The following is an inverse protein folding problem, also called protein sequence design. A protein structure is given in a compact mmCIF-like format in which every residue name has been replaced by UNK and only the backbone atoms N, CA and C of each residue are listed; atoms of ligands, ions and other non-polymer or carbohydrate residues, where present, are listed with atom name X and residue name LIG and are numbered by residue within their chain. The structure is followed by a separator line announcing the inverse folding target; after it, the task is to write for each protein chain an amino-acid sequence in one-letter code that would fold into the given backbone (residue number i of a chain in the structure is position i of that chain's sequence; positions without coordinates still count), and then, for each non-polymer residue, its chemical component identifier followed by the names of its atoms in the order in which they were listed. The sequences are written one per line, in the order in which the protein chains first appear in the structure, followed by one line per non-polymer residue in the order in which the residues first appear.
data_IF_481078300671
#
_entry.id   IF_481078300671
#
_cell.length_a   1.000
_cell.length_b   1.000
_cell.length_c   1.000
_cell.angle_alpha   90.00
_cell.angle_beta   90.00
_cell.angle_gamma   90.00
#
_symmetry.space_group_name_H-M   'P 1'
#
loop_
_entity.id
_entity.type
_entity.pdbx_description
1 polymer ?
#
# COMPACT_ATOMS: atom_id res chain seq x y z
N UNK A 1 16.56 -12.93 4.23
CA UNK A 1 16.02 -11.80 4.71
C UNK A 1 14.73 -11.10 3.81
N UNK A 2 14.06 -11.74 3.71
CA UNK A 2 12.80 -10.39 2.90
C UNK A 2 12.87 -9.34 3.47
N UNK A 3 12.73 -7.92 2.04
CA UNK A 3 13.18 -6.57 2.60
C UNK A 3 11.70 -6.21 2.91
N UNK A 4 10.61 -6.79 2.83
CA UNK A 4 9.69 -6.07 2.79
C UNK A 4 8.71 -7.71 3.82
N UNK A 5 9.08 -8.12 4.46
CA UNK A 5 8.71 -9.67 5.47
C UNK A 5 7.74 -8.33 7.07
N UNK A 6 8.34 -7.66 7.46
CA UNK A 6 7.67 -6.35 8.56
C UNK A 6 6.49 -5.86 8.25
N UNK A 7 6.20 -5.13 6.98
CA UNK A 7 5.25 -4.92 6.30
C UNK A 7 4.20 -5.97 6.40
N UNK A 8 4.74 -7.10 5.87
CA UNK A 8 3.11 -8.66 5.75
C UNK A 8 3.14 -8.70 6.66
N UNK A 9 4.02 -8.64 7.60
CA UNK A 9 3.30 -9.32 9.14
C UNK A 9 2.83 -7.96 9.71
N UNK A 10 2.84 -6.75 9.44
CA UNK A 10 1.40 -6.23 10.09
C UNK A 10 0.33 -5.98 9.39
N UNK A 11 0.53 -6.00 7.87
CA UNK A 11 -0.61 -6.09 7.17
C UNK A 11 -1.61 -7.33 7.55
N UNK A 12 -1.27 -8.75 8.06
CA UNK A 12 -1.47 -9.60 8.64
C UNK A 12 -2.54 -9.71 9.74
N UNK A 13 -1.14 -9.23 10.97
CA UNK A 13 -2.02 -8.76 12.49
C UNK A 13 -2.98 -7.67 12.33
N UNK A 14 -3.09 -6.83 11.10
CA UNK A 14 -4.51 -5.82 11.36
C UNK A 14 -5.47 -6.89 10.06
N UNK A 15 -5.47 -8.11 9.81
CA UNK A 15 -6.39 -8.88 9.02
C UNK A 15 -7.08 -7.68 7.61
N UNK A 16 -5.61 -6.88 6.89
CA UNK A 16 -6.03 -6.21 6.09
C UNK A 16 -6.41 -6.77 4.49
N UNK A 17 -7.18 -7.04 3.65
CA UNK A 17 -7.51 -7.39 2.85
C UNK A 17 -6.55 -6.83 1.66
N UNK A 18 -6.18 -7.80 1.21
CA UNK A 18 -4.98 -7.03 0.12
C UNK A 18 -4.70 -8.76 -0.66
N UNK A 19 -4.11 -8.41 -2.05
CA UNK A 19 -3.65 -9.42 -3.19
C UNK A 19 -2.30 -8.88 -3.62
N UNK A 20 -1.37 -9.86 -3.00
CA UNK A 20 0.64 -9.45 -3.52
C UNK A 20 0.13 -9.65 -4.74
N UNK A 21 0.87 -8.82 -5.76
CA UNK A 21 0.92 -8.87 -6.97
C UNK A 21 2.18 -8.23 -7.17
N UNK A 22 2.66 -8.03 -8.93
CA UNK A 22 3.99 -7.72 -9.24
C UNK A 22 5.28 -8.35 -8.86
N UNK A 23 6.57 -7.80 -9.20
CA UNK A 23 7.94 -8.64 -9.02
C UNK A 23 8.04 -9.49 -8.30
N UNK A 24 7.41 -9.43 -6.73
CA UNK A 24 7.21 -10.24 -5.59
C UNK A 24 6.83 -11.44 -6.06
N UNK A 25 5.11 -11.49 -6.49
CA UNK A 25 4.71 -12.50 -6.65
C UNK A 25 4.83 -13.48 -7.21
N UNK A 26 5.40 -13.28 -8.72
CA UNK A 26 5.99 -13.52 -9.42
C UNK A 26 7.40 -14.36 -9.05
N UNK A 27 8.00 -13.80 -8.20
CA UNK A 27 9.40 -14.57 -7.62
C UNK A 27 8.90 -15.40 -6.67
N UNK A 28 7.69 -15.64 -5.58
CA UNK A 28 7.21 -16.33 -4.76
C UNK A 28 6.28 -17.58 -5.78
N UNK A 29 6.16 -17.81 -7.10
CA UNK A 29 5.69 -18.44 -7.73
C UNK A 29 7.22 -19.26 -8.15
N UNK A 30 8.46 -18.85 -8.13
CA UNK A 30 9.67 -19.41 -8.71
C UNK A 30 10.30 -19.03 -9.98
N UNK A 31 9.59 -18.03 -10.69
CA UNK A 31 10.36 -17.57 -11.55
C UNK A 31 11.75 -16.09 -10.85
N UNK A 32 12.30 -15.88 -11.94
CA UNK A 32 13.25 -15.04 -10.89
C UNK A 32 13.17 -13.61 -11.77
N UNK A 33 13.09 -12.73 -10.79
CA UNK A 33 12.59 -11.02 -11.25
C UNK A 33 12.97 -10.23 -10.63
N UNK A 34 14.05 -9.22 -11.21
CA UNK A 34 14.39 -8.04 -10.38
C UNK A 34 13.10 -7.15 -10.33
N UNK A 35 13.20 -6.73 -8.88
CA UNK A 35 12.30 -5.67 -8.27
C UNK A 35 12.40 -4.98 -7.37
N UNK A 36 12.54 -3.84 -7.24
CA UNK A 36 12.68 -3.14 -5.91
C UNK A 36 11.78 -2.65 -5.62
N UNK A 37 10.81 -2.62 -5.80
CA UNK A 37 9.12 -2.54 -5.00
C UNK A 37 8.09 -3.72 -4.94
N UNK A 38 6.94 -3.04 -3.88
CA UNK A 38 6.25 -4.07 -3.51
C UNK A 38 5.14 -3.37 -3.94
N UNK A 39 4.56 -4.15 -4.81
CA UNK A 39 2.90 -3.81 -5.48
C UNK A 39 1.58 -5.11 -4.48
N UNK A 40 0.84 -4.40 -4.25
CA UNK A 40 -0.37 -4.80 -3.80
C UNK A 40 -1.40 -4.27 -4.04
N UNK A 41 -2.63 -4.88 -4.53
CA UNK A 41 -4.35 -4.61 -4.75
C UNK A 41 -5.08 -4.45 -3.11
N UNK A 42 -5.37 -3.68 -3.31
CA UNK A 42 -6.22 -3.33 -1.93
C UNK A 42 -8.08 -3.37 -2.18
N UNK A 43 -8.91 -4.24 -1.08
CA UNK A 43 -9.89 -3.92 -0.69
C UNK A 43 -10.21 -2.28 -0.82
N UNK A 44 -11.13 -1.46 -1.34
CA UNK A 44 -11.18 -0.05 -1.48
C UNK A 44 -12.56 0.20 0.14
N UNK A 45 -12.57 -0.58 0.87
CA UNK A 45 -12.98 0.00 1.79
C UNK A 45 -12.18 0.80 2.84
N UNK A 46 -13.28 1.78 3.61
CA UNK A 46 -12.41 2.88 4.14
C UNK A 46 -11.77 2.39 5.19
N UNK A 47 -12.46 0.98 5.91
CA UNK A 47 -11.78 0.50 7.08
C UNK A 47 -10.44 -0.02 6.68
N UNK A 48 -10.36 -0.64 5.97
CA UNK A 48 -9.25 -1.28 4.94
C UNK A 48 -7.89 -0.35 4.18
N UNK A 49 -8.44 0.74 3.61
CA UNK A 49 -7.47 1.64 3.72
C UNK A 49 -7.12 2.55 4.76
N UNK A 50 -7.57 2.76 5.53
CA UNK A 50 -7.05 3.11 7.11
C UNK A 50 -6.40 2.40 7.56
N UNK A 51 -6.00 1.17 7.64
CA UNK A 51 -5.67 0.18 8.46
C UNK A 51 -4.12 0.13 7.22
N UNK A 52 -4.46 0.03 5.93
CA UNK A 52 -2.71 0.27 5.35
C UNK A 52 -2.17 1.68 5.40
N UNK A 53 -2.68 2.70 5.56
CA UNK A 53 -2.36 4.24 5.82
C UNK A 53 -1.96 3.84 6.86
N UNK A 54 -1.97 3.84 8.33
CA UNK A 54 -1.51 3.39 9.71
C UNK A 54 -0.52 2.47 9.44
N UNK A 55 -0.89 1.83 9.12
CA UNK A 55 0.22 0.49 9.07
C UNK A 55 2.04 1.38 8.45
N UNK A 56 1.69 1.66 7.10
CA UNK A 56 2.55 1.95 6.09
C UNK A 56 2.95 3.78 7.04
N UNK A 57 2.28 4.20 7.91
CA UNK A 57 2.55 5.44 8.59
C UNK A 57 3.75 4.62 9.63
N UNK A 58 3.59 4.04 10.44
CA UNK A 58 4.15 3.55 11.32
C UNK A 58 5.72 2.63 11.02
N UNK A 59 5.38 2.14 9.60
CA UNK A 59 6.72 1.77 9.20
C UNK A 59 7.57 2.61 8.58
N UNK A 60 7.20 4.15 9.19
CA UNK A 60 7.97 5.16 8.50
C UNK A 60 7.83 5.73 7.13
N UNK A 61 6.73 5.16 6.35
CA UNK A 61 6.73 5.34 4.75
C UNK A 61 5.85 6.85 4.50
N UNK A 62 5.86 7.10 3.88
CA UNK A 62 5.37 8.83 3.68
C UNK A 62 4.54 8.12 2.15
N UNK A 63 2.94 8.46 2.45
CA UNK A 63 2.32 8.43 1.12
C UNK A 63 2.59 9.84 0.39
N UNK A 64 2.98 9.25 -1.52
CA UNK A 64 3.31 10.16 -2.41
C UNK A 64 1.59 10.09 -3.36
N UNK A 65 0.46 11.11 -3.02
CA UNK A 65 -0.59 11.04 -4.15
C UNK A 65 -0.18 10.60 -6.03
N UNK A 66 -1.20 10.39 -6.46
CA UNK A 66 -0.78 10.55 -7.84
C UNK A 66 -0.83 11.81 -8.30
N UNK A 67 -0.38 12.79 -8.82
CA UNK A 67 -0.52 13.79 -8.99
C UNK A 67 -1.42 14.31 -10.38
N UNK A 68 -2.71 13.94 -10.51
CA UNK A 68 -3.38 15.26 -11.50
C UNK A 68 -3.59 16.53 -10.88
N UNK A 69 -2.72 17.05 -11.79
CA UNK A 69 -2.70 18.54 -12.04
C UNK A 69 -2.13 19.50 -10.85
N UNK A 70 -1.19 20.24 -10.62
CA UNK A 70 -0.71 21.21 -10.23
C UNK A 70 -1.10 21.40 -8.39
N UNK A 71 -0.95 20.20 -7.97
CA UNK A 71 -0.29 21.24 -6.81
C UNK A 71 0.14 19.44 -5.72
N UNK A 72 1.44 19.31 -5.99
CA UNK A 72 1.92 18.66 -4.90
C UNK A 72 2.05 19.17 -3.66
N UNK A 73 0.82 19.16 -2.72
CA UNK A 73 0.89 19.74 -1.20
C UNK A 73 1.01 18.43 -0.36
N UNK A 74 1.75 17.83 0.55
CA UNK A 74 1.45 16.67 1.35
C UNK A 74 0.26 16.80 1.52
N UNK A 75 -0.91 15.96 1.00
CA UNK A 75 -2.12 15.14 1.46
C UNK A 75 -2.18 14.35 2.49
N UNK A 76 -2.51 14.53 3.65
CA UNK A 76 -2.83 13.30 4.52
C UNK A 76 -3.44 12.33 3.90
N UNK A 77 -2.73 11.13 4.07
CA UNK A 77 -3.22 9.90 3.88
C UNK A 77 -4.63 9.03 3.78
N UNK A 78 -4.67 9.66 5.33
CA UNK A 78 -6.34 9.51 5.36
C UNK A 78 -7.52 9.72 4.88
N UNK A 79 -7.37 11.18 3.99
CA UNK A 79 -7.78 11.52 2.60
C UNK A 79 -8.25 10.66 2.03
N UNK A 80 -7.37 9.61 1.35
CA UNK A 80 -7.06 9.05 0.39
C UNK A 80 -7.89 7.62 0.93
N UNK A 81 -8.19 7.30 2.53
CA UNK A 81 -9.28 6.29 3.33
C UNK A 81 -10.67 6.80 3.01
N UNK A 82 -10.72 8.50 2.31
CA UNK A 82 -11.96 8.89 2.63
C UNK A 82 -12.62 8.38 1.30
N UNK A 83 -13.62 8.12 1.20
CA UNK A 83 -14.54 7.59 -0.11
C UNK A 83 -15.35 8.81 -1.06
N UNK A 84 -15.19 10.23 -0.48
CA UNK A 84 -15.62 11.42 -1.28
C UNK A 84 -14.05 11.83 -2.40
N UNK A 85 -13.13 11.40 -1.46
CA UNK A 85 -12.01 12.10 -2.22
C UNK A 85 -11.49 11.16 -3.26
N UNK A 86 -12.16 9.98 -3.68
CA UNK A 86 -11.37 9.15 -4.63
C UNK A 86 -12.67 9.07 -5.72
N UNK A 87 -13.80 9.76 -5.76
CA UNK A 87 -14.80 10.01 -7.06
C UNK A 87 -14.84 11.40 -7.63
N UNK A 88 -13.16 11.65 -7.40
CA UNK A 88 -12.81 13.02 -8.54
C UNK A 88 -11.88 12.46 -9.68
#
# INVERSE_FOLDING_TARGET
MIFYEEIFRALQKQKVKYVLVGGIAVNLLGAMRSTADLDILVEMSDDNLKKIVEILKSQGYRVKQPVNGERSRTIDPMKIADKKTRED
#
